data_IF_669534321946
#
_entry.id   IF_669534321946
#
_cell.length_a   1.000
_cell.length_b   1.000
_cell.length_c   1.000
_cell.angle_alpha   90.00
_cell.angle_beta   90.00
_cell.angle_gamma   90.00
#
_symmetry.space_group_name_H-M   'P 1'
#
loop_
_entity.id
_entity.type
_entity.pdbx_description
1 polymer ?
#
# COMPACT_ATOMS: atom_id res chain seq x y z
N UNK A 1 6.78 -2.39 24.96
CA UNK A 1 6.58 -1.95 23.65
C UNK A 1 7.85 -1.49 22.48
N UNK A 2 8.00 -2.63 21.57
CA UNK A 2 9.69 -1.77 20.79
C UNK A 2 9.43 -0.94 20.30
N UNK A 3 9.61 0.32 19.74
CA UNK A 3 9.86 1.15 18.99
C UNK A 3 9.59 0.85 17.96
N UNK A 4 9.03 1.83 17.09
CA UNK A 4 8.96 1.23 15.16
C UNK A 4 9.57 2.75 14.61
N UNK A 5 10.43 2.06 14.20
CA UNK A 5 10.91 2.87 12.96
C UNK A 5 10.16 2.60 12.02
N UNK A 6 10.19 4.01 11.07
CA UNK A 6 9.61 4.06 10.37
C UNK A 6 10.38 5.17 9.09
N UNK A 7 9.91 4.65 7.90
CA UNK A 7 10.78 5.21 6.75
C UNK A 7 9.41 6.12 5.57
N UNK A 8 9.54 7.03 5.98
CA UNK A 8 8.44 7.62 4.69
C UNK A 8 9.11 7.89 3.43
N UNK A 9 8.71 7.28 2.16
CA UNK A 9 9.45 7.67 0.83
C UNK A 9 8.36 8.68 0.11
N UNK A 10 8.48 9.88 0.29
CA UNK A 10 7.72 11.01 -0.55
C UNK A 10 9.26 10.78 -2.02
N UNK A 11 8.34 10.57 -3.14
CA UNK A 11 8.71 10.45 -3.88
C UNK A 11 7.94 11.42 -5.35
N UNK A 12 8.76 12.04 -6.49
CA UNK A 12 7.80 12.78 -7.34
C UNK A 12 8.02 11.07 -8.26
N UNK A 13 7.07 10.87 -8.70
CA UNK A 13 6.64 9.77 -9.48
C UNK A 13 6.58 10.01 -11.21
N UNK A 14 7.21 9.27 -11.48
CA UNK A 14 7.05 9.18 -13.46
C UNK A 14 5.65 9.05 -13.78
N UNK A 15 4.89 9.54 -13.99
CA UNK A 15 3.46 9.19 -14.87
C UNK A 15 3.20 8.62 -15.53
N UNK A 16 2.69 7.16 -15.38
CA UNK A 16 2.45 6.01 -16.04
C UNK A 16 3.45 5.38 -16.38
N UNK A 17 4.66 5.47 -15.51
CA UNK A 17 5.78 4.75 -16.37
C UNK A 17 5.99 3.61 -14.76
N UNK A 18 5.54 2.68 -14.74
CA UNK A 18 5.81 1.14 -13.80
C UNK A 18 7.19 1.45 -13.78
N UNK A 19 7.88 0.59 -15.09
CA UNK A 19 9.39 0.63 -14.77
C UNK A 19 9.97 1.80 -14.32
N UNK A 20 10.21 2.83 -14.62
CA UNK A 20 10.99 3.52 -14.45
C UNK A 20 10.67 4.34 -13.10
N UNK A 21 9.38 3.81 -12.35
CA UNK A 21 9.41 3.79 -10.69
C UNK A 21 10.06 3.30 -9.99
N UNK A 22 9.99 1.67 -10.64
CA UNK A 22 10.23 0.76 -9.81
C UNK A 22 12.19 0.98 -9.92
N UNK A 23 12.68 1.38 -10.50
CA UNK A 23 14.18 1.89 -10.96
C UNK A 23 14.38 3.05 -9.57
N UNK A 24 13.43 3.84 -9.85
CA UNK A 24 13.52 5.31 -8.78
C UNK A 24 13.40 4.66 -7.29
N UNK A 25 12.50 3.87 -7.28
CA UNK A 25 12.70 3.04 -5.85
C UNK A 25 13.73 2.72 -5.83
N UNK A 26 14.52 1.97 -6.27
CA UNK A 26 15.32 1.07 -5.52
C UNK A 26 16.56 1.81 -5.65
N UNK A 27 17.14 3.11 -5.99
CA UNK A 27 17.89 4.01 -5.97
C UNK A 27 17.72 4.92 -4.36
N UNK A 28 16.70 4.95 -4.40
CA UNK A 28 15.73 5.77 -2.80
C UNK A 28 16.19 4.48 -1.84
N UNK A 29 15.70 3.17 -1.95
CA UNK A 29 16.05 2.21 -1.12
C UNK A 29 17.49 2.11 -0.74
N UNK A 30 18.45 2.35 -1.39
CA UNK A 30 19.79 2.18 -1.33
C UNK A 30 20.48 3.07 -0.32
N UNK A 31 19.42 4.10 -0.20
CA UNK A 31 19.61 5.28 0.79
C UNK A 31 19.00 4.82 2.56
N UNK A 32 17.91 3.99 2.27
CA UNK A 32 17.47 3.41 3.76
C UNK A 32 18.47 2.18 4.21
N UNK A 33 18.59 2.80 5.40
CA UNK A 33 19.73 1.86 6.51
C UNK A 33 18.36 0.90 7.23
N UNK A 34 18.51 1.23 9.06
CA UNK A 34 18.02 0.37 9.80
C UNK A 34 15.88 1.25 9.54
N UNK A 35 15.07 0.21 9.44
CA UNK A 35 13.96 0.65 9.20
C UNK A 35 12.79 -0.52 9.77
N UNK A 36 11.72 -0.69 10.51
CA UNK A 36 11.18 -1.51 10.28
C UNK A 36 9.75 -1.95 9.56
N UNK A 37 9.73 -0.55 9.14
CA UNK A 37 8.27 -0.20 8.05
C UNK A 37 8.81 0.66 7.19
N UNK A 38 8.61 0.71 5.69
CA UNK A 38 8.50 1.59 4.42
C UNK A 38 7.50 1.39 3.67
N UNK A 39 6.76 2.54 3.70
CA UNK A 39 5.90 3.49 3.59
C UNK A 39 5.62 3.85 2.25
N UNK A 40 5.30 3.83 1.28
CA UNK A 40 5.44 4.02 -0.63
C UNK A 40 4.37 4.88 -0.94
N UNK A 41 4.28 5.65 -1.93
CA UNK A 41 3.00 6.74 -2.31
C UNK A 41 1.68 5.98 -2.58
N UNK A 42 1.02 6.25 -2.59
CA UNK A 42 -0.45 5.78 -3.52
C UNK A 42 -0.19 5.11 -4.94
N UNK A 43 -0.20 4.39 -5.25
CA UNK A 43 -0.22 4.32 -6.49
C UNK A 43 1.21 4.33 -7.21
N UNK A 44 1.83 3.95 -6.32
CA UNK A 44 3.49 4.40 -6.24
C UNK A 44 4.11 3.71 -7.48
N UNK A 45 3.85 3.19 -8.62
CA UNK A 45 3.78 2.68 -9.72
C UNK A 45 4.00 3.70 -10.58
N UNK A 46 2.54 4.39 -10.81
CA UNK A 46 1.88 4.83 -11.65
C UNK A 46 1.62 6.40 -11.56
N UNK A 47 1.93 6.34 -10.41
CA UNK A 47 0.99 7.78 -9.70
C UNK A 47 -0.18 7.77 -9.82
N UNK A 48 -1.62 8.50 -9.57
CA UNK A 48 -2.82 8.09 -9.43
C UNK A 48 -3.83 9.03 -10.85
N UNK A 49 -3.24 7.54 -11.70
CA UNK A 49 -4.32 7.77 -13.06
C UNK A 49 -5.28 6.58 -13.12
N UNK A 50 -6.22 7.06 -13.98
CA UNK A 50 -7.56 6.68 -14.15
C UNK A 50 -7.35 5.53 -15.72
N UNK A 51 -6.67 5.22 -15.73
CA UNK A 51 -6.12 4.62 -16.87
C UNK A 51 -5.35 2.60 -16.05
N UNK A 52 -6.78 2.03 -15.23
CA UNK A 52 -6.44 1.07 -14.49
C UNK A 52 -6.65 -0.08 -15.39
N UNK A 53 -6.94 -0.35 -16.51
CA UNK A 53 -7.23 -1.04 -17.61
C UNK A 53 -5.67 -2.07 -18.34
N UNK A 54 -4.91 -0.23 -18.36
CA UNK A 54 -3.60 -0.25 -19.43
C UNK A 54 -2.43 -0.10 -18.43
N UNK A 55 -2.71 -0.03 -17.10
CA UNK A 55 -1.53 -0.06 -16.01
C UNK A 55 -1.86 -0.98 -14.49
N UNK A 56 -2.91 -1.94 -14.47
CA UNK A 56 -3.16 -2.55 -13.79
C UNK A 56 -2.11 -4.02 -13.58
N UNK A 57 -1.59 -3.98 -12.33
CA UNK A 57 -0.88 -5.24 -12.15
C UNK A 57 -1.37 -6.78 -11.48
N UNK A 58 -0.96 -7.82 -11.47
CA UNK A 58 -1.52 -9.04 -10.66
C UNK A 58 -1.10 -9.32 -9.29
N UNK A 59 -1.76 -10.03 -8.68
CA UNK A 59 -0.94 -10.37 -6.89
C UNK A 59 0.08 -10.79 -7.48
N UNK A 60 0.19 -11.49 -8.43
CA UNK A 60 1.28 -12.26 -8.56
C UNK A 60 2.35 -11.61 -9.52
N UNK A 61 2.12 -10.11 -10.11
CA UNK A 61 3.26 -9.65 -10.67
C UNK A 61 3.84 -9.46 -10.43
N UNK A 62 4.58 -7.96 -11.62
CA UNK A 62 5.93 -7.86 -11.71
C UNK A 62 5.82 -6.96 -10.63
N UNK A 63 5.33 -5.76 -10.04
CA UNK A 63 5.19 -4.64 -9.09
C UNK A 63 5.02 -5.40 -8.17
N UNK A 64 4.14 -6.13 -7.31
CA UNK A 64 4.11 -7.23 -6.37
C UNK A 64 5.62 -7.66 -5.96
N UNK A 65 6.15 -9.15 -7.14
CA UNK A 65 7.38 -9.17 -6.93
C UNK A 65 8.46 -8.35 -6.02
N UNK A 66 8.55 -7.70 -7.09
CA UNK A 66 9.36 -6.34 -6.68
C UNK A 66 9.62 -5.77 -5.23
N UNK A 67 8.12 -5.62 -4.85
CA UNK A 67 8.11 -5.55 -3.66
C UNK A 67 8.46 -6.50 -2.51
N UNK A 68 8.31 -7.80 -3.06
CA UNK A 68 8.77 -9.00 -2.21
C UNK A 68 10.19 -9.47 -2.10
N UNK A 69 11.34 -8.78 -3.18
CA UNK A 69 12.59 -8.80 -3.40
C UNK A 69 12.98 -7.72 -2.64
N UNK A 70 12.12 -6.54 -2.31
CA UNK A 70 12.74 -5.50 -1.58
C UNK A 70 12.59 -5.74 -0.13
N UNK A 71 11.23 -5.77 0.65
CA UNK A 71 11.23 -6.65 1.42
C UNK A 71 12.09 -7.91 2.42
N UNK A 72 12.18 -8.44 1.60
CA UNK A 72 13.60 -9.29 2.14
C UNK A 72 14.79 -9.02 1.84
N UNK A 73 15.20 -7.77 0.76
CA UNK A 73 16.46 -7.14 0.89
C UNK A 73 16.30 -6.38 2.29
N UNK A 74 15.82 -5.58 2.46
CA UNK A 74 15.63 -4.39 3.45
C UNK A 74 15.06 -4.76 4.82
N UNK A 75 14.80 -6.66 5.24
CA UNK A 75 14.56 -6.99 6.11
C UNK A 75 13.59 -6.46 7.14
N UNK A 76 12.51 -5.36 6.16
CA UNK A 76 11.52 -4.66 6.61
C UNK A 76 10.18 -4.93 5.77
N UNK A 77 9.01 -4.62 6.59
CA UNK A 77 7.89 -4.27 5.64
C UNK A 77 7.78 -3.43 4.77
N UNK A 78 7.33 -3.65 3.68
CA UNK A 78 7.11 -2.54 2.83
C UNK A 78 5.33 -2.38 2.36
N UNK A 79 5.13 -1.15 2.70
CA UNK A 79 3.92 -0.76 1.90
C UNK A 79 3.62 0.29 0.95
N UNK A 80 2.43 0.08 0.32
CA UNK A 80 2.01 0.95 -1.26
C UNK A 80 1.03 0.41 -1.39
N UNK A 81 0.20 1.36 -2.21
CA UNK A 81 -0.78 1.04 -3.27
C UNK A 81 -0.52 0.86 -5.05
N UNK A 82 -0.87 -0.21 -5.60
CA UNK A 82 -0.59 -0.36 -6.48
C UNK A 82 -1.98 -0.40 -7.42
N UNK A 83 -2.38 -0.23 -8.58
CA UNK A 83 -3.54 -0.52 -9.33
C UNK A 83 -3.28 -2.99 -9.61
N UNK A 84 -4.07 -2.99 -9.25
CA UNK A 84 -4.35 -4.40 -9.44
C UNK A 84 -5.68 -4.74 -10.23
N UNK A 85 -5.77 -5.57 -10.96
CA UNK A 85 -6.63 -6.56 -11.88
C UNK A 85 -6.75 -7.68 -10.52
N UNK A 86 -8.24 -7.67 -10.07
CA UNK A 86 -8.47 -9.51 -9.52
C UNK A 86 -10.13 -9.32 -10.06
N UNK A 87 -10.42 -10.93 -10.66
CA UNK A 87 -11.71 -11.50 -11.49
C UNK A 87 -12.07 -10.24 -12.05
N UNK A 88 -11.40 -9.71 -13.44
CA UNK A 88 -11.74 -8.87 -14.08
C UNK A 88 -12.25 -7.64 -13.58
N UNK A 89 -12.07 -7.15 -12.45
CA UNK A 89 -12.35 -5.97 -11.30
C UNK A 89 -11.02 -5.23 -11.06
N UNK A 90 -10.60 -3.53 -11.54
CA UNK A 90 -9.50 -3.19 -10.87
C UNK A 90 -9.54 -2.15 -9.55
N UNK A 91 -8.55 -2.60 -8.75
CA UNK A 91 -8.75 -1.97 -7.27
C UNK A 91 -7.30 -0.92 -7.08
N UNK A 92 -7.58 0.20 -6.58
CA UNK A 92 -6.54 0.95 -5.63
C UNK A 92 -5.92 -0.10 -4.95
N UNK A 93 -5.44 -1.22 -4.58
CA UNK A 93 -4.90 -1.97 -3.85
C UNK A 93 -3.87 -1.88 -2.97
N UNK A 94 -3.46 -1.26 -1.70
CA UNK A 94 -2.58 -1.38 -0.62
C UNK A 94 -2.25 -2.76 -0.54
N UNK A 95 -0.86 -3.21 -0.64
CA UNK A 95 -0.04 -4.22 -0.23
C UNK A 95 0.90 -4.28 1.25
N UNK A 96 0.73 -4.69 2.15
CA UNK A 96 1.04 -5.33 3.10
C UNK A 96 1.96 -6.07 2.64
N UNK A 97 3.68 -6.19 2.59
CA UNK A 97 4.28 -7.14 2.15
C UNK A 97 5.40 -7.10 3.14
N UNK A 98 5.62 -8.17 3.98
CA UNK A 98 6.63 -8.76 5.35
C UNK A 98 7.84 -9.60 4.65
N UNK A 99 8.68 -9.14 5.29
CA UNK A 99 9.82 -9.50 5.06
C UNK A 99 9.99 -11.46 4.39
N UNK A 100 9.41 -11.67 5.31
CA UNK A 100 9.27 -13.35 5.03
C UNK A 100 8.83 -13.52 3.12
N UNK A 101 8.03 -12.88 2.98
CA UNK A 101 7.37 -12.64 1.54
C UNK A 101 5.56 -12.96 1.65
N UNK A 102 5.25 -12.99 2.95
CA UNK A 102 3.49 -13.22 2.96
C UNK A 102 3.43 -11.87 2.98
N UNK A 103 2.22 -11.82 2.72
CA UNK A 103 1.09 -10.41 2.41
C UNK A 103 0.01 -10.47 2.45
N UNK A 104 -0.86 -9.24 3.58
CA UNK A 104 -2.01 -8.82 3.48
C UNK A 104 -2.17 -7.79 2.26
N UNK A 105 -3.34 -7.32 2.08
CA UNK A 105 -4.15 -6.49 1.34
C UNK A 105 -5.39 -5.51 1.96
N UNK A 106 -4.83 -4.21 1.19
CA UNK A 106 -6.53 -3.45 1.49
C UNK A 106 -7.24 -2.73 0.30
N UNK A 107 -8.09 -3.01 -0.09
CA UNK A 107 -8.54 -2.31 -1.30
C UNK A 107 -9.20 -0.99 -1.17
N UNK A 108 -8.90 0.40 -1.00
CA UNK A 108 -9.11 1.65 -1.11
C UNK A 108 -10.87 1.54 -0.95
N UNK A 109 -11.34 2.23 -0.03
CA UNK A 109 -12.64 1.99 0.46
C UNK A 109 -13.42 3.30 -0.34
N UNK A 110 -12.88 4.14 -0.02
CA UNK A 110 -13.77 5.89 -0.59
C UNK A 110 -12.59 6.17 -1.52
N UNK A 111 -13.52 6.09 -2.92
CA UNK A 111 -12.30 6.02 -4.02
C UNK A 111 -12.98 8.00 -4.41
N UNK A 112 -11.95 8.13 -4.60
CA UNK A 112 -12.28 10.14 -4.84
C UNK A 112 -12.86 10.56 -6.30
N UNK A 113 -14.25 10.58 -5.90
CA UNK A 113 -15.20 10.39 -7.19
C UNK A 113 -14.66 12.07 -7.70
N UNK A 114 -14.39 13.01 -7.22
CA UNK A 114 -13.96 14.14 -7.55
C UNK A 114 -12.95 14.15 -9.35
N UNK A 115 -12.22 13.12 -8.79
CA UNK A 115 -11.34 12.27 -10.17
C UNK A 115 -12.14 10.98 -10.76
N UNK A 116 -13.34 11.17 -10.54
CA UNK A 116 -14.18 9.72 -11.28
C UNK A 116 -13.35 8.90 -10.82
N UNK A 117 -12.87 8.09 -9.67
CA UNK A 117 -11.74 7.18 -9.79
C UNK A 117 -12.95 5.90 -9.44
N UNK A 118 -14.44 6.28 -9.09
CA UNK A 118 -15.25 5.37 -8.82
C UNK A 118 -16.08 4.86 -10.45
N UNK A 119 -15.30 5.28 -11.84
CA UNK A 119 -15.49 4.83 -12.92
C UNK A 119 -14.52 4.01 -13.33
N UNK A 120 -13.67 4.01 -12.72
CA UNK A 120 -11.98 2.99 -13.18
C UNK A 120 -11.79 1.88 -12.26
N UNK A 121 -12.24 2.36 -11.19
CA UNK A 121 -11.77 1.22 -9.66
C UNK A 121 -13.10 0.67 -9.19
N UNK A 122 -12.64 -0.33 -8.06
CA UNK A 122 -14.02 -0.68 -7.38
C UNK A 122 -13.62 -0.85 -6.00
N UNK A 123 -14.87 -0.41 -5.35
CA UNK A 123 -14.17 -0.04 -3.65
C UNK A 123 -14.27 -1.38 -3.25
N UNK A 124 -13.08 -1.45 -1.99
CA UNK A 124 -13.04 -2.19 -0.67
C UNK A 124 -14.03 -2.37 0.10
N UNK A 125 -14.24 -3.41 0.70
CA UNK A 125 -15.29 -3.36 1.39
C UNK A 125 -14.67 -3.74 3.13
N UNK A 126 -13.00 -4.32 3.23
CA UNK A 126 -12.67 -4.83 4.45
C UNK A 126 -11.59 -4.13 4.70
N UNK A 127 -11.38 -4.03 6.25
CA UNK A 127 -10.10 -3.32 7.34
C UNK A 127 -9.30 -4.60 7.15
N UNK A 128 -8.27 -4.55 7.22
CA UNK A 128 -6.79 -5.29 7.22
C UNK A 128 -6.16 -4.64 8.93
N UNK A 129 -5.29 -5.24 9.68
CA UNK A 129 -4.97 -4.93 11.01
C UNK A 129 -3.74 -5.75 10.64
N UNK A 130 -2.86 -5.91 10.13
CA UNK A 130 -1.57 -6.06 10.28
C UNK A 130 -0.67 -5.59 11.39
N UNK A 131 0.37 -6.57 11.26
CA UNK A 131 1.40 -6.36 12.81
C UNK A 131 3.09 -6.34 12.41
N UNK A 132 3.53 -5.28 13.02
CA UNK A 132 4.75 -4.93 12.91
C UNK A 132 5.24 -4.84 14.26
N UNK A 133 6.39 -4.93 14.74
CA UNK A 133 6.83 -5.13 16.20
C UNK A 133 5.93 -5.06 17.20
N UNK A 134 4.89 -5.70 17.26
CA UNK A 134 3.64 -5.60 18.25
C UNK A 134 2.86 -4.39 18.15
N UNK A 135 2.83 -3.89 17.32
CA UNK A 135 2.18 -2.28 16.37
C UNK A 135 0.89 -3.11 15.49
N UNK A 136 -0.21 -3.07 16.13
CA UNK A 136 -1.44 -3.44 15.09
C UNK A 136 -1.53 -2.10 14.38
N UNK A 137 -1.53 -1.89 12.92
CA UNK A 137 -1.72 -0.72 12.15
C UNK A 137 -2.63 -1.16 11.14
N UNK A 138 -3.31 0.35 11.62
CA UNK A 138 -5.20 0.00 10.29
C UNK A 138 -4.21 0.88 8.77
N UNK A 139 -3.86 0.39 8.13
CA UNK A 139 -3.59 1.12 6.39
C UNK A 139 -4.62 1.58 6.11
N UNK A 140 -4.66 3.05 5.16
CA UNK A 140 -5.78 3.46 4.47
C UNK A 140 -4.90 4.33 3.51
N UNK A 141 -6.24 4.41 2.47
CA UNK A 141 -5.28 5.15 1.19
C UNK A 141 -5.70 6.26 0.84
N UNK A 142 -5.43 7.03 1.28
CA UNK A 142 -5.64 8.82 0.93
C UNK A 142 -7.04 9.42 1.29
N UNK A 143 -7.63 9.17 -0.01
CA UNK A 143 -9.46 10.09 0.62
C UNK A 143 -9.54 9.07 1.51
N UNK A 144 -9.26 7.99 2.09
CA UNK A 144 -9.92 7.25 3.41
C UNK A 144 -10.08 7.75 4.77
N UNK A 145 -8.77 8.86 4.61
CA UNK A 145 -8.46 10.02 5.89
C UNK A 145 -9.91 10.80 5.76
N UNK A 146 -10.44 11.21 5.19
CA UNK A 146 -11.74 12.09 5.01
C UNK A 146 -12.82 11.69 5.60
N UNK A 147 -12.71 10.13 6.07
CA UNK A 147 -13.98 9.47 6.72
C UNK A 147 -13.48 8.89 8.09
N UNK A 148 -13.91 9.61 8.67
CA UNK A 148 -13.58 9.31 10.65
C UNK A 148 -14.34 7.91 10.85
N UNK A 149 -15.51 7.92 10.52
CA UNK A 149 -16.10 6.31 10.53
C UNK A 149 -15.80 5.30 10.19
N UNK A 150 -14.85 5.32 9.17
CA UNK A 150 -13.98 3.87 8.46
C UNK A 150 -12.42 4.00 9.43
N UNK A 151 -11.88 4.83 9.92
CA UNK A 151 -10.38 4.85 10.26
C UNK A 151 -10.65 4.77 11.83
N UNK A 152 -12.09 5.05 12.52
CA UNK A 152 -12.40 4.96 13.63
C UNK A 152 -12.46 3.56 13.92
N UNK A 153 -11.76 2.80 15.24
CA UNK A 153 -11.76 1.38 16.01
C UNK A 153 -13.65 1.41 16.88
N UNK A 154 -14.01 -0.08 15.96
CA UNK A 154 -15.07 -0.15 16.54
C UNK A 154 -14.81 -1.24 18.18
N UNK A 155 -15.84 -1.04 19.06
CA UNK A 155 -15.62 -2.27 19.95
C UNK A 155 -16.14 -3.55 19.13
N UNK A 156 -15.69 -4.69 19.79
CA UNK A 156 -14.66 -4.65 20.95
C UNK A 156 -12.97 -4.35 20.09
N UNK A 157 -12.83 -3.77 21.37
CA UNK A 157 -11.37 -3.08 21.51
C UNK A 157 -10.18 -3.90 21.32
N UNK A 158 -10.60 -5.23 21.85
CA UNK A 158 -9.78 -6.32 22.40
C UNK A 158 -8.79 -7.07 21.61
N UNK A 159 -9.01 -6.80 20.01
CA UNK A 159 -8.10 -7.15 18.84
C UNK A 159 -6.77 -6.31 18.85
N UNK A 160 -7.19 -4.59 18.66
CA UNK A 160 -6.56 -3.70 18.97
C UNK A 160 -5.92 -2.78 19.49
N UNK A 161 -5.88 -3.68 20.87
CA UNK A 161 -4.92 -2.62 22.05
C UNK A 161 -4.95 -1.77 22.17
N UNK A 162 -6.06 -1.49 23.17
CA UNK A 162 -6.25 -0.33 24.11
C UNK A 162 -4.86 0.23 23.93
N UNK A 163 -3.99 0.73 23.63
CA UNK A 163 -2.96 1.18 23.65
C UNK A 163 -2.46 2.76 22.81
#
# INVERSE_FOLDING_TARGET
MQDLNVTLVQANLLWENTSGNLSHFEKLFEKITTTDLIILPEMFTTGFTMQSKSFADFMEGKSVNWMRSQAEKKQAVITGSLIIEDDGKYFNRLIWMQPDGELNYYDKRHLFSLAGEEKHYTPGNRKIFPEVNEWKILPLICYDLRFPVWSRQSPPFTELGAH
#
